data_IF_287903240673
#
_entry.id   IF_287903240673
#
_cell.length_a   1.000
_cell.length_b   1.000
_cell.length_c   1.000
_cell.angle_alpha   90.00
_cell.angle_beta   90.00
_cell.angle_gamma   90.00
#
_symmetry.space_group_name_H-M   'P 1'
#
loop_
_entity.id
_entity.type
_entity.pdbx_description
1 polymer ?
#
# COMPACT_ATOMS: atom_id res chain seq x y z
N UNK A 1 -34.63 35.97 49.05
CA UNK A 1 -33.21 34.58 48.79
C UNK A 1 -33.28 33.21 49.01
N UNK A 2 -34.74 32.44 49.16
CA UNK A 2 -35.09 31.94 49.08
C UNK A 2 -35.29 31.07 47.92
N UNK A 3 -36.12 31.71 47.00
CA UNK A 3 -36.32 31.35 45.82
C UNK A 3 -35.57 31.39 44.57
N UNK A 4 -34.90 32.54 44.79
CA UNK A 4 -33.06 32.09 43.88
C UNK A 4 -32.35 30.51 44.18
N UNK A 5 -32.23 30.09 45.15
CA UNK A 5 -31.75 29.04 45.53
C UNK A 5 -31.91 27.76 44.84
N UNK A 6 -33.40 28.17 44.77
CA UNK A 6 -34.47 26.71 44.07
C UNK A 6 -34.23 26.72 42.67
N UNK A 7 -33.88 27.73 41.53
CA UNK A 7 -33.69 27.82 40.38
C UNK A 7 -32.65 27.21 40.22
N UNK A 8 -31.23 27.57 41.07
CA UNK A 8 -29.94 27.14 40.82
C UNK A 8 -30.05 25.67 40.75
N UNK A 9 -30.78 25.01 41.99
CA UNK A 9 -30.63 23.70 42.24
C UNK A 9 -31.35 22.95 41.32
N UNK A 10 -32.40 23.51 40.32
CA UNK A 10 -33.30 22.92 39.53
C UNK A 10 -32.84 22.79 38.17
N UNK A 11 -31.90 24.21 37.62
CA UNK A 11 -30.74 23.43 36.50
C UNK A 11 -29.45 22.58 37.00
N UNK A 12 -29.01 22.72 37.99
CA UNK A 12 -28.12 21.51 38.53
C UNK A 12 -28.93 20.73 38.16
N UNK A 13 -29.89 20.14 38.28
CA UNK A 13 -30.46 19.03 38.70
C UNK A 13 -30.77 18.17 37.28
N UNK A 14 -30.95 19.48 36.02
CA UNK A 14 -31.23 19.60 34.72
C UNK A 14 -30.26 19.01 34.04
N UNK A 15 -29.17 19.58 34.82
CA UNK A 15 -27.32 19.32 33.70
C UNK A 15 -27.48 17.82 34.26
N UNK A 16 -27.38 16.90 35.03
CA UNK A 16 -27.25 15.89 35.60
C UNK A 16 -28.41 14.54 34.50
N UNK A 17 -29.32 14.52 34.34
CA UNK A 17 -30.00 14.43 33.05
C UNK A 17 -29.55 14.21 31.93
N UNK A 18 -28.92 15.39 31.20
CA UNK A 18 -28.46 15.57 30.03
C UNK A 18 -27.08 14.69 29.87
N UNK A 19 -26.48 14.01 31.02
CA UNK A 19 -25.12 13.58 31.09
C UNK A 19 -25.11 11.72 30.66
N UNK A 20 -26.46 11.63 30.39
CA UNK A 20 -26.90 9.81 30.05
C UNK A 20 -26.90 10.17 28.14
N UNK A 21 -26.06 10.93 27.55
CA UNK A 21 -25.82 10.47 26.28
C UNK A 21 -25.19 9.27 26.40
N UNK A 22 -25.61 7.95 25.64
CA UNK A 22 -25.56 6.78 25.47
C UNK A 22 -24.10 7.25 24.79
N UNK A 23 -22.91 7.34 24.56
CA UNK A 23 -21.87 6.70 23.59
C UNK A 23 -21.75 6.01 23.25
N UNK A 24 -22.57 6.23 22.07
CA UNK A 24 -22.77 4.89 21.46
C UNK A 24 -21.31 4.50 20.84
N UNK A 25 -20.81 3.08 21.87
CA UNK A 25 -19.23 2.56 21.55
C UNK A 25 -20.09 2.21 20.21
N UNK A 26 -19.55 2.41 19.07
CA UNK A 26 -19.23 1.98 17.81
C UNK A 26 -19.33 0.72 17.83
N UNK A 27 -20.12 0.11 17.57
CA UNK A 27 -20.63 -1.20 17.25
C UNK A 27 -19.38 -2.08 16.90
N UNK A 28 -18.83 -2.93 18.09
CA UNK A 28 -17.31 -3.77 18.11
C UNK A 28 -17.81 -4.76 16.82
N UNK A 29 -19.18 -4.69 16.31
CA UNK A 29 -19.83 -5.22 15.00
C UNK A 29 -18.93 -6.64 14.59
N UNK A 30 -19.46 -7.66 13.98
CA UNK A 30 -19.31 -8.25 13.14
C UNK A 30 -17.75 -8.21 12.20
N UNK A 31 -16.64 -7.90 12.67
CA UNK A 31 -16.10 -8.18 12.32
C UNK A 31 -14.83 -9.50 12.89
N UNK A 32 -13.96 -9.79 12.42
CA UNK A 32 -13.08 -11.00 13.15
C UNK A 32 -11.60 -10.57 12.49
N UNK A 33 -10.66 -11.16 12.93
CA UNK A 33 -9.29 -10.24 12.79
C UNK A 33 -8.16 -11.51 12.57
N UNK A 34 -7.85 -11.77 11.43
CA UNK A 34 -6.38 -12.57 10.94
C UNK A 34 -5.46 -11.96 11.46
N UNK A 35 -4.48 -12.83 12.49
CA UNK A 35 -3.56 -12.02 12.54
C UNK A 35 -2.21 -13.31 12.26
N UNK A 36 -1.29 -13.04 12.04
CA UNK A 36 0.18 -13.46 11.07
C UNK A 36 1.08 -12.72 11.02
N UNK A 37 1.98 -14.01 10.66
CA UNK A 37 3.48 -13.31 9.96
C UNK A 37 4.19 -14.18 9.29
N UNK A 38 4.57 -13.58 8.22
CA UNK A 38 5.25 -14.16 7.06
C UNK A 38 6.76 -13.90 7.12
N UNK A 39 7.25 -14.89 6.47
CA UNK A 39 8.79 -15.26 6.64
C UNK A 39 9.09 -15.80 5.40
N UNK A 40 10.36 -15.74 5.41
CA UNK A 40 11.31 -16.77 4.04
C UNK A 40 11.28 -18.11 4.24
N UNK A 41 10.98 -18.84 3.59
CA UNK A 41 11.13 -20.37 3.76
C UNK A 41 12.85 -20.82 3.70
N UNK A 42 13.88 -20.22 3.07
CA UNK A 42 14.87 -20.48 3.01
C UNK A 42 15.80 -19.65 4.08
N UNK A 43 15.71 -18.77 4.71
CA UNK A 43 16.97 -17.56 5.74
C UNK A 43 16.30 -17.60 6.76
N UNK A 44 14.76 -17.82 6.92
CA UNK A 44 14.04 -17.74 8.20
C UNK A 44 13.32 -16.46 8.72
N UNK A 45 13.78 -15.06 7.48
CA UNK A 45 13.84 -13.71 7.76
C UNK A 45 12.28 -13.59 7.99
N UNK A 46 11.85 -12.43 8.46
CA UNK A 46 10.76 -11.60 8.55
C UNK A 46 10.50 -11.36 7.01
N UNK A 47 9.09 -11.27 6.65
CA UNK A 47 9.59 -10.30 5.33
C UNK A 47 8.24 -9.11 5.40
N UNK A 48 9.03 -8.32 5.47
CA UNK A 48 7.99 -6.46 4.99
C UNK A 48 7.56 -6.22 3.91
N UNK A 49 6.18 -5.81 4.11
CA UNK A 49 5.37 -5.18 2.34
C UNK A 49 5.01 -6.17 1.87
N UNK A 50 4.51 -7.17 2.49
CA UNK A 50 4.11 -8.55 1.56
C UNK A 50 3.17 -8.60 1.48
N UNK A 51 2.04 -8.88 0.56
CA UNK A 51 0.57 -8.16 0.68
C UNK A 51 -0.50 -9.77 0.42
N UNK A 52 -1.11 -9.23 1.52
CA UNK A 52 -2.21 -10.22 2.30
C UNK A 52 -3.69 -9.71 1.77
N UNK A 53 -4.37 -10.96 0.82
CA UNK A 53 -5.13 -10.34 0.48
C UNK A 53 -6.60 -11.87 0.51
N UNK A 54 -7.74 -11.29 0.66
CA UNK A 54 -8.79 -12.70 0.53
C UNK A 54 -8.86 -12.70 -0.87
N UNK A 55 -8.71 -13.73 -1.39
CA UNK A 55 -9.23 -14.66 -2.79
C UNK A 55 -10.14 -14.06 -3.06
N UNK A 56 -10.07 -13.38 -4.28
CA UNK A 56 -11.26 -12.74 -5.03
C UNK A 56 -11.94 -11.51 -4.40
N UNK A 57 -11.52 -11.03 -3.77
CA UNK A 57 -11.98 -9.71 -3.18
C UNK A 57 -11.23 -8.53 -2.86
N UNK A 58 -11.64 -7.61 -2.34
CA UNK A 58 -11.05 -5.92 -2.35
C UNK A 58 -10.56 -6.33 -0.59
N UNK A 59 -10.22 -7.09 -0.18
CA UNK A 59 -9.97 -7.08 0.94
C UNK A 59 -8.74 -7.71 0.99
N UNK A 60 -7.69 -6.92 1.63
CA UNK A 60 -6.13 -6.75 1.53
C UNK A 60 -5.49 -6.07 3.12
N UNK A 61 -4.71 -6.21 3.35
CA UNK A 61 -3.36 -5.51 3.99
C UNK A 61 -2.02 -5.80 3.50
N UNK A 62 -1.13 -5.39 3.97
CA UNK A 62 0.32 -5.46 3.93
C UNK A 62 1.10 -5.80 5.43
N UNK A 63 2.13 -6.50 5.12
CA UNK A 63 2.98 -7.11 6.14
C UNK A 63 3.54 -6.02 6.85
N UNK A 64 3.83 -5.70 8.12
CA UNK A 64 4.76 -4.24 8.84
C UNK A 64 6.41 -4.78 8.56
N UNK A 65 7.37 -4.01 9.35
CA UNK A 65 8.49 -4.57 9.31
C UNK A 65 8.98 -5.32 9.99
N UNK A 66 8.00 -6.15 11.11
CA UNK A 66 8.63 -7.32 11.92
C UNK A 66 7.98 -8.74 11.09
N UNK A 67 7.03 -7.93 9.76
CA UNK A 67 6.71 -9.47 9.00
C UNK A 67 5.35 -9.99 9.45
N UNK A 68 4.70 -8.81 10.85
CA UNK A 68 3.51 -9.10 10.77
C UNK A 68 2.05 -8.69 10.10
N UNK A 69 0.80 -9.47 10.23
CA UNK A 69 0.08 -8.47 9.62
C UNK A 69 -1.38 -8.86 10.21
N UNK A 70 -2.27 -7.84 10.30
CA UNK A 70 -3.35 -7.81 10.49
C UNK A 70 -4.64 -7.37 9.43
N UNK A 71 -5.60 -8.43 9.61
CA UNK A 71 -6.62 -8.36 8.38
C UNK A 71 -7.88 -8.13 9.10
N UNK A 72 -8.95 -7.07 8.74
CA UNK A 72 -10.05 -7.68 9.67
C UNK A 72 -10.76 -7.60 8.64
N UNK A 73 -11.82 -8.72 8.36
CA UNK A 73 -13.25 -9.33 7.74
C UNK A 73 -14.27 -9.08 8.11
N UNK A 74 -15.59 -8.64 7.58
CA UNK A 74 -16.65 -9.13 7.98
C UNK A 74 -16.90 -10.28 8.48
N UNK A 75 -18.05 -10.36 9.67
CA UNK A 75 -18.08 -11.61 9.81
C UNK A 75 -19.11 -12.67 8.93
N UNK A 76 -20.23 -11.70 7.95
CA UNK A 76 -20.30 -12.32 6.98
C UNK A 76 -19.78 -12.44 5.39
N UNK A 77 -18.39 -12.38 5.40
CA UNK A 77 -17.38 -12.39 4.49
C UNK A 77 -16.34 -13.30 4.80
N UNK A 78 -17.19 -14.74 4.75
CA UNK A 78 -16.12 -16.00 5.66
C UNK A 78 -15.26 -16.49 4.18
N UNK A 79 -13.89 -15.79 4.64
CA UNK A 79 -12.74 -16.23 3.81
C UNK A 79 -12.33 -17.90 3.52
N UNK A 80 -12.00 -18.04 2.59
CA UNK A 80 -11.98 -19.76 2.81
C UNK A 80 -10.63 -19.49 2.38
N UNK A 81 -9.39 -18.72 1.51
CA UNK A 81 -8.36 -18.77 1.43
C UNK A 81 -7.81 -16.99 1.32
N UNK A 82 -6.68 -17.24 1.74
CA UNK A 82 -5.73 -15.94 1.26
C UNK A 82 -4.92 -16.25 0.52
N UNK A 83 -4.96 -15.19 -0.19
CA UNK A 83 -3.94 -14.81 -1.22
C UNK A 83 -2.53 -14.06 -0.66
N UNK A 84 -1.18 -14.89 -0.63
CA UNK A 84 0.01 -14.11 -0.46
C UNK A 84 0.84 -13.96 -1.45
N UNK A 85 1.62 -12.63 -1.39
CA UNK A 85 2.25 -12.59 -2.50
C UNK A 85 2.96 -11.79 -2.12
N UNK A 86 4.63 -11.53 -3.08
CA UNK A 86 5.55 -10.27 -2.39
C UNK A 86 6.29 -10.74 -3.54
N UNK A 87 7.22 -9.66 -4.37
CA UNK A 87 8.14 -9.44 -5.50
C UNK A 87 9.12 -10.10 -5.04
N UNK A 88 9.81 -11.24 -6.09
CA UNK A 88 10.95 -12.15 -5.79
C UNK A 88 10.23 -13.29 -5.53
N UNK A 89 8.75 -14.02 -4.86
CA UNK A 89 8.29 -15.05 -4.01
C UNK A 89 7.85 -15.62 -4.92
N UNK A 90 7.69 -16.95 -5.17
CA UNK A 90 6.24 -17.84 -5.22
C UNK A 90 4.79 -17.72 -4.29
N UNK A 91 3.79 -16.99 -5.08
CA UNK A 91 2.56 -16.33 -4.38
C UNK A 91 2.14 -17.96 -3.62
N UNK A 92 1.84 -17.81 -2.56
CA UNK A 92 1.20 -18.77 -1.29
C UNK A 92 -0.12 -18.28 -1.31
N UNK A 93 -0.95 -19.54 -1.14
CA UNK A 93 -2.31 -19.71 -1.10
C UNK A 93 -2.30 -20.39 0.75
N UNK A 94 -3.42 -19.76 1.63
CA UNK A 94 -3.22 -20.68 2.60
C UNK A 94 -5.23 -20.20 2.82
N UNK A 95 -5.54 -21.90 3.12
CA UNK A 95 -6.78 -21.78 3.58
C UNK A 95 -7.15 -21.35 5.32
N UNK A 96 -8.35 -20.70 5.12
CA UNK A 96 -8.76 -20.60 6.49
C UNK A 96 -9.85 -21.48 7.27
N UNK A 97 -9.49 -22.64 7.75
CA UNK A 97 -9.60 -23.60 8.74
C UNK A 97 -10.17 -22.75 10.02
N UNK A 98 -12.18 -22.91 10.29
CA UNK A 98 -12.60 -22.13 11.40
C UNK A 98 -11.79 -22.21 12.93
N UNK A 99 -10.02 -22.94 12.93
CA UNK A 99 -9.65 -22.93 13.85
C UNK A 99 -7.94 -22.67 14.00
N UNK A 100 -7.58 -22.00 12.42
CA UNK A 100 -6.69 -21.41 12.39
C UNK A 100 -6.42 -19.92 12.49
N UNK A 101 -7.62 -19.46 12.66
CA UNK A 101 -7.96 -17.79 12.53
C UNK A 101 -7.25 -17.13 13.46
N UNK A 102 -6.66 -17.88 14.16
CA UNK A 102 -5.99 -17.00 15.65
C UNK A 102 -4.63 -16.63 15.53
N UNK A 103 -3.89 -17.17 14.89
CA UNK A 103 -2.15 -16.85 14.90
C UNK A 103 -1.68 -17.56 13.23
N UNK A 104 -1.46 -16.84 12.06
CA UNK A 104 -0.70 -17.91 10.95
C UNK A 104 0.64 -17.40 10.97
N UNK A 105 1.70 -18.73 10.66
CA UNK A 105 2.66 -18.11 9.36
C UNK A 105 2.72 -18.93 8.75
N UNK A 106 3.15 -17.86 7.76
CA UNK A 106 3.33 -18.33 6.20
C UNK A 106 4.89 -18.05 5.75
N UNK A 107 5.34 -19.28 5.14
CA UNK A 107 6.50 -19.37 4.72
C UNK A 107 6.35 -19.05 3.02
N UNK A 108 6.81 -18.06 2.91
CA UNK A 108 7.40 -17.77 1.30
C UNK A 108 8.27 -18.40 0.35
N UNK A 109 8.15 -18.89 -0.65
CA UNK A 109 9.28 -19.81 -1.16
C UNK A 109 10.23 -18.57 -1.62
N UNK A 110 11.11 -18.12 -1.57
CA UNK A 110 12.13 -17.26 -2.60
C UNK A 110 12.21 -18.12 -3.49
N UNK A 111 11.69 -16.89 -4.90
CA UNK A 111 11.65 -17.00 -6.46
C UNK A 111 13.36 -17.47 -7.00
N UNK A 112 14.11 -18.35 -6.58
CA UNK A 112 15.38 -18.56 -6.59
C UNK A 112 15.66 -18.84 -8.19
N UNK A 113 15.79 -17.65 -9.21
CA UNK A 113 15.86 -18.23 -10.74
C UNK A 113 17.30 -18.95 -10.42
N UNK A 114 17.27 -20.48 -10.56
CA UNK A 114 17.80 -21.31 -11.31
C UNK A 114 18.44 -21.21 -11.98
N UNK A 115 19.67 -20.71 -12.29
CA UNK A 115 20.59 -20.70 -13.95
C UNK A 115 20.12 -21.63 -14.82
N UNK A 116 19.04 -21.51 -15.48
CA UNK A 116 18.27 -22.26 -16.27
C UNK A 116 18.47 -21.02 -17.63
N UNK A 117 19.36 -20.39 -17.44
CA UNK A 117 19.87 -19.96 -19.24
C UNK A 117 20.08 -18.56 -18.58
N UNK A 118 21.17 -18.06 -18.59
CA UNK A 118 22.01 -16.99 -18.61
C UNK A 118 21.19 -16.04 -19.80
N UNK A 119 19.83 -15.57 -19.69
CA UNK A 119 19.80 -14.41 -20.45
C UNK A 119 20.13 -13.29 -20.57
N UNK A 120 21.47 -12.93 -21.14
CA UNK A 120 22.53 -12.26 -21.61
C UNK A 120 21.59 -11.07 -22.05
N UNK A 121 21.24 -9.71 -21.19
CA UNK A 121 20.52 -9.31 -21.98
C UNK A 121 21.47 -8.09 -22.41
N UNK A 122 21.43 -8.47 -24.29
CA UNK A 122 22.36 -7.23 -25.20
C UNK A 122 21.00 -6.34 -25.32
N UNK A 123 20.16 -6.48 -24.74
CA UNK A 123 18.59 -5.44 -24.80
C UNK A 123 19.74 -3.95 -23.44
N UNK A 124 19.42 -2.85 -24.35
CA UNK A 124 19.51 -1.68 -23.58
C UNK A 124 18.81 -1.55 -22.57
N UNK A 125 18.94 -1.39 -21.69
CA UNK A 125 17.98 -1.02 -20.63
C UNK A 125 16.59 0.17 -21.01
N UNK A 126 17.63 1.10 -21.36
CA UNK A 126 16.51 2.19 -21.91
C UNK A 126 15.95 1.74 -23.15
N UNK A 127 16.42 0.72 -23.76
CA UNK A 127 15.19 0.37 -25.48
C UNK A 127 14.08 0.10 -24.53
N UNK A 128 14.35 -1.15 -23.75
CA UNK A 128 13.13 -2.15 -22.73
C UNK A 128 12.04 -0.90 -22.43
N UNK A 129 12.39 -0.12 -21.55
CA UNK A 129 11.40 1.37 -20.87
C UNK A 129 10.85 2.12 -22.28
N UNK A 130 11.48 2.54 -23.82
CA UNK A 130 10.92 2.89 -24.24
C UNK A 130 9.56 2.08 -25.33
N UNK A 131 9.83 1.00 -25.13
CA UNK A 131 9.24 -0.26 -25.51
C UNK A 131 7.72 -0.46 -24.99
N UNK A 132 8.42 -0.23 -23.66
CA UNK A 132 7.01 -0.89 -22.35
C UNK A 132 6.71 1.01 -22.68
N UNK A 133 6.99 1.84 -22.78
CA UNK A 133 6.09 3.20 -22.71
C UNK A 133 5.24 3.06 -24.08
N UNK A 134 5.73 2.57 -25.10
CA UNK A 134 5.09 2.85 -26.20
C UNK A 134 3.65 1.34 -26.31
N UNK A 135 4.12 0.64 -25.23
CA UNK A 135 2.78 -0.16 -24.66
C UNK A 135 1.74 -0.15 -24.11
N UNK A 136 1.93 1.30 -23.33
CA UNK A 136 1.04 1.66 -22.39
C UNK A 136 -0.46 2.26 -22.98
N UNK A 137 -0.63 2.44 -24.21
CA UNK A 137 -2.18 2.60 -24.85
C UNK A 137 -2.57 0.92 -24.71
N UNK A 138 -1.84 0.27 -25.02
CA UNK A 138 -2.18 -1.02 -25.47
C UNK A 138 -3.03 -1.93 -23.83
N UNK A 139 -1.66 -1.54 -22.78
CA UNK A 139 -1.21 -2.48 -21.63
C UNK A 139 -2.69 -1.79 -20.57
N UNK A 140 -2.47 -0.45 -20.38
CA UNK A 140 -3.27 0.37 -19.87
C UNK A 140 -5.06 -0.02 -20.18
N UNK A 141 -5.76 0.70 -19.45
CA UNK A 141 -7.24 0.79 -19.76
C UNK A 141 -7.48 2.26 -20.43
N UNK A 142 -8.07 2.44 -21.44
CA UNK A 142 -8.55 3.12 -22.05
C UNK A 142 -9.96 3.86 -22.31
N UNK A 143 -10.39 3.19 -20.54
CA UNK A 143 -11.64 4.09 -20.10
C UNK A 143 -11.32 4.03 -18.70
N UNK A 144 -12.10 5.16 -18.00
CA UNK A 144 -11.92 4.95 -16.50
C UNK A 144 -12.28 4.45 -16.16
N UNK A 145 -11.79 3.73 -15.09
CA UNK A 145 -11.24 2.92 -14.16
C UNK A 145 -11.95 3.45 -12.37
N UNK A 146 -12.20 2.75 -11.46
CA UNK A 146 -12.36 2.50 -10.36
C UNK A 146 -11.32 1.46 -9.71
N UNK A 147 -10.28 1.89 -8.74
CA UNK A 147 -9.65 1.20 -8.16
C UNK A 147 -9.79 1.17 -6.51
N UNK A 148 -9.91 -0.08 -5.94
CA UNK A 148 -9.95 0.30 -4.18
C UNK A 148 -8.37 -0.23 -3.78
N UNK A 149 -7.77 0.72 -2.93
CA UNK A 149 -6.60 1.12 -2.47
C UNK A 149 -6.12 0.82 -1.12
N UNK A 150 -5.19 0.29 -0.73
CA UNK A 150 -5.01 0.10 0.63
C UNK A 150 -3.87 1.41 0.82
N UNK A 151 -4.12 2.16 1.10
CA UNK A 151 -2.98 3.07 2.02
C UNK A 151 -1.90 2.81 3.34
N UNK A 152 -0.79 3.27 3.18
CA UNK A 152 0.06 3.05 4.70
C UNK A 152 1.13 3.75 4.71
N UNK A 153 1.23 4.79 5.60
CA UNK A 153 2.48 5.62 6.13
C UNK A 153 2.98 5.43 7.42
N UNK A 154 4.26 5.16 7.40
CA UNK A 154 4.75 4.93 8.85
C UNK A 154 5.73 5.96 8.83
N UNK A 155 6.29 6.62 10.26
CA UNK A 155 7.04 7.62 10.37
C UNK A 155 7.83 6.98 11.55
N UNK A 156 9.02 6.89 11.75
CA UNK A 156 9.89 5.79 12.56
C UNK A 156 11.03 6.71 13.21
N UNK A 157 11.37 6.75 14.46
CA UNK A 157 12.84 7.31 15.24
C UNK A 157 13.23 5.79 15.51
N UNK A 158 14.39 5.60 15.07
CA UNK A 158 14.92 4.23 15.36
C UNK A 158 14.11 3.23 14.73
N UNK A 159 13.93 2.07 16.18
CA UNK A 159 12.62 1.10 15.69
C UNK A 159 11.65 1.29 16.57
N UNK A 160 11.26 2.97 16.82
CA UNK A 160 9.84 2.86 17.11
C UNK A 160 9.08 4.00 15.99
N UNK A 161 7.73 3.36 15.72
CA UNK A 161 6.53 3.89 15.30
C UNK A 161 5.90 5.55 15.88
N UNK A 162 6.23 6.39 15.59
CA UNK A 162 6.10 7.92 15.96
C UNK A 162 4.05 8.16 15.07
N UNK A 163 4.02 7.54 14.05
CA UNK A 163 2.74 7.82 13.29
C UNK A 163 2.96 6.47 12.59
N UNK A 164 1.59 6.09 12.35
CA UNK A 164 1.15 5.30 11.13
C UNK A 164 -0.35 5.35 10.86
N UNK A 165 -0.39 5.88 9.75
CA UNK A 165 -1.69 6.17 8.96
C UNK A 165 -2.20 5.55 8.01
N UNK A 166 -3.57 4.49 8.30
CA UNK A 166 -3.74 3.81 7.09
C UNK A 166 -4.99 4.05 6.59
N UNK A 167 -5.30 3.67 5.58
CA UNK A 167 -6.38 4.38 4.29
C UNK A 167 -6.80 3.22 3.84
N UNK A 168 -8.19 2.62 3.44
CA UNK A 168 -8.90 2.49 2.20
C UNK A 168 -9.65 3.45 1.75
N UNK A 169 -8.90 3.26 -0.06
CA UNK A 169 -9.26 4.35 -0.82
C UNK A 169 -10.07 4.07 -2.51
N UNK A 170 -10.77 4.63 -2.30
CA UNK A 170 -11.56 4.44 -3.79
C UNK A 170 -10.57 5.30 -4.70
N UNK A 171 -10.03 5.07 -5.82
CA UNK A 171 -9.25 6.15 -7.17
C UNK A 171 -10.00 5.68 -8.58
N UNK A 172 -11.04 6.73 -8.57
CA UNK A 172 -11.20 6.95 -9.58
C UNK A 172 -10.31 7.63 -10.44
N UNK A 173 -9.90 6.96 -11.82
CA UNK A 173 -8.89 6.72 -12.70
C UNK A 173 -9.31 7.33 -14.23
N UNK A 174 -9.04 8.75 -14.59
CA UNK A 174 -9.25 8.82 -16.15
C UNK A 174 -8.28 7.69 -16.95
N UNK A 175 -9.09 7.44 -18.32
CA UNK A 175 -7.79 6.77 -19.24
C UNK A 175 -6.92 7.03 -19.28
N UNK A 176 -5.82 6.07 -19.94
CA UNK A 176 -4.24 6.28 -19.22
C UNK A 176 -4.04 6.72 -20.86
N UNK A 177 -5.16 7.43 -21.79
CA UNK A 177 -5.22 8.20 -22.92
C UNK A 177 -4.54 9.40 -22.54
N UNK A 178 -5.12 9.81 -21.51
CA UNK A 178 -5.09 11.11 -20.83
C UNK A 178 -3.60 11.15 -19.95
N UNK A 179 -2.85 11.42 -20.58
CA UNK A 179 -1.81 11.79 -19.61
C UNK A 179 -1.42 12.76 -18.60
N UNK A 180 -2.18 12.48 -17.62
CA UNK A 180 -2.30 13.35 -16.78
C UNK A 180 -3.57 13.20 -15.60
N UNK A 181 -2.80 13.62 -14.32
CA UNK A 181 -3.75 12.82 -13.09
C UNK A 181 -4.64 14.24 -13.02
N UNK A 182 -5.25 14.91 -13.56
CA UNK A 182 -5.62 16.52 -13.02
C UNK A 182 -7.28 15.80 -12.46
N UNK A 183 -7.25 15.16 -13.32
CA UNK A 183 -9.00 14.64 -13.12
C UNK A 183 -9.38 13.30 -12.73
N UNK A 184 -8.47 13.00 -12.28
CA UNK A 184 -8.14 11.73 -11.14
C UNK A 184 -9.07 12.07 -9.94
N UNK A 185 -10.04 11.39 -9.46
CA UNK A 185 -9.76 11.60 -8.31
C UNK A 185 -10.23 10.51 -7.04
N UNK A 186 -9.70 10.78 -5.88
CA UNK A 186 -9.55 10.19 -4.34
C UNK A 186 -10.87 10.44 -3.50
N UNK A 187 -11.21 9.47 -3.28
CA UNK A 187 -12.12 9.16 -1.76
C UNK A 187 -11.96 8.26 -0.69
N UNK A 188 -11.51 9.07 0.48
CA UNK A 188 -11.06 8.10 1.74
C UNK A 188 -12.71 7.54 2.18
N UNK A 189 -12.37 6.26 1.92
CA UNK A 189 -13.68 5.25 2.49
C UNK A 189 -13.68 4.69 3.77
N UNK A 190 -12.47 4.27 4.47
CA UNK A 190 -11.87 4.38 5.70
C UNK A 190 -10.62 4.23 6.23
N UNK A 191 -10.25 5.11 7.87
CA UNK A 191 -8.94 5.42 7.93
C UNK A 191 -8.62 5.28 9.37
N UNK A 192 -7.44 4.96 9.79
CA UNK A 192 -6.88 5.38 10.85
C UNK A 192 -5.74 6.06 11.18
N UNK A 193 -5.62 6.77 12.40
CA UNK A 193 -4.28 6.87 12.66
C UNK A 193 -3.66 6.61 14.08
N UNK A 194 -2.40 6.50 14.08
CA UNK A 194 -1.95 6.34 15.41
C UNK A 194 -0.61 7.16 15.38
N UNK A 195 -0.92 7.95 16.70
CA UNK A 195 0.34 8.24 16.50
C UNK A 195 0.93 8.46 18.12
N UNK A 196 2.31 8.33 18.69
CA UNK A 196 2.79 8.26 19.82
C UNK A 196 2.49 9.24 20.88
N UNK A 197 2.26 8.79 21.59
CA UNK A 197 2.07 10.28 22.88
C UNK A 197 2.71 10.38 23.94
N UNK A 198 4.48 10.50 23.36
CA UNK A 198 5.84 10.99 23.87
C UNK A 198 5.91 12.20 23.77
N UNK A 199 6.10 13.20 24.10
CA UNK A 199 6.21 14.65 24.00
C UNK A 199 7.61 15.07 23.06
N UNK A 200 8.24 13.57 23.18
CA UNK A 200 9.77 14.01 22.78
C UNK A 200 9.70 13.34 21.07
N UNK A 201 8.29 12.94 20.74
CA UNK A 201 8.01 12.46 19.63
C UNK A 201 7.41 13.22 18.28
N UNK A 202 7.99 14.41 17.94
CA UNK A 202 7.53 15.58 17.24
C UNK A 202 8.07 15.08 15.82
N UNK A 203 7.25 15.38 15.44
CA UNK A 203 7.59 14.57 14.08
C UNK A 203 7.65 16.33 12.98
N UNK A 204 9.10 15.90 12.87
CA UNK A 204 9.86 17.33 12.13
C UNK A 204 9.86 17.66 10.83
N UNK A 205 9.25 16.36 10.65
CA UNK A 205 8.86 16.61 8.86
C UNK A 205 7.03 15.95 8.51
N UNK A 206 6.87 17.44 7.88
CA UNK A 206 5.24 16.90 7.81
C UNK A 206 5.20 16.42 6.21
N UNK A 207 5.12 15.08 5.71
CA UNK A 207 5.04 14.53 4.81
C UNK A 207 3.43 14.85 3.93
N UNK A 208 4.38 15.64 3.05
CA UNK A 208 3.02 16.37 2.36
C UNK A 208 2.22 15.38 0.84
N UNK A 209 1.56 15.09 1.47
CA UNK A 209 0.97 14.10 0.13
C UNK A 209 -0.37 13.49 0.74
N UNK A 210 -0.49 12.89 1.66
CA UNK A 210 -0.79 11.78 2.35
C UNK A 210 -1.60 10.99 1.52
N UNK A 211 -2.97 10.16 1.45
CA UNK A 211 -3.47 9.42 0.75
C UNK A 211 -3.74 9.14 -1.09
N UNK A 212 -2.86 11.34 -1.02
CA UNK A 212 -2.97 11.86 -2.55
C UNK A 212 -1.63 11.72 -3.39
N UNK A 213 -1.20 10.79 -3.01
CA UNK A 213 0.57 10.57 -3.01
C UNK A 213 0.13 9.08 -4.14
N UNK A 214 -0.99 8.68 -3.95
CA UNK A 214 -1.39 7.06 -4.49
C UNK A 214 -1.55 7.42 -6.07
N UNK A 215 -2.22 8.97 -6.32
CA UNK A 215 -2.77 9.67 -7.71
C UNK A 215 -1.54 10.53 -8.58
N UNK A 216 -0.74 11.16 -7.41
CA UNK A 216 0.02 12.07 -8.14
C UNK A 216 1.58 11.24 -8.57
N UNK A 217 1.74 9.90 -7.64
CA UNK A 217 3.20 9.33 -8.02
C UNK A 217 2.35 8.28 -9.02
N UNK A 218 1.77 8.64 -9.66
CA UNK A 218 1.34 7.59 -11.05
C UNK A 218 2.64 8.01 -12.28
N UNK A 219 3.42 6.97 -11.99
CA UNK A 219 4.69 7.69 -13.28
C UNK A 219 4.30 7.36 -14.98
N UNK A 220 3.32 6.21 -14.97
CA UNK A 220 2.37 5.74 -16.22
C UNK A 220 1.72 7.01 -16.59
N UNK A 221 1.03 7.97 -16.02
CA UNK A 221 -0.13 8.88 -16.42
C UNK A 221 0.22 9.90 -16.29
N UNK A 222 1.73 10.32 -15.35
CA UNK A 222 2.13 11.83 -15.15
C UNK A 222 3.02 11.83 -16.05
N UNK A 223 2.98 12.34 -16.94
CA UNK A 223 3.80 13.51 -18.18
C UNK A 223 5.03 14.10 -17.38
N UNK A 224 4.63 14.54 -16.08
CA UNK A 224 5.82 15.09 -15.12
C UNK A 224 6.74 13.72 -14.78
N UNK A 225 6.62 13.22 -15.09
CA UNK A 225 7.13 11.57 -14.22
C UNK A 225 8.38 11.39 -15.22
N UNK A 226 9.43 9.87 -14.83
CA UNK A 226 10.46 9.49 -15.29
C UNK A 226 10.14 8.88 -16.61
N UNK A 227 8.91 8.27 -16.91
CA UNK A 227 8.58 7.66 -18.05
C UNK A 227 7.81 8.83 -19.70
N UNK A 228 8.89 10.29 -19.39
CA UNK A 228 8.84 10.33 -20.87
C UNK A 228 9.99 10.80 -20.97
N UNK A 229 10.26 10.63 -22.77
CA UNK A 229 11.47 10.36 -23.38
C UNK A 229 12.43 11.67 -23.16
N UNK A 230 12.08 12.74 -22.60
CA UNK A 230 12.79 13.75 -22.35
C UNK A 230 13.51 13.87 -21.35
N UNK A 231 12.71 12.97 -20.10
CA UNK A 231 13.21 12.90 -18.80
C UNK A 231 14.14 11.46 -18.45
N UNK A 232 13.86 10.49 -19.16
CA UNK A 232 14.49 9.72 -19.40
C UNK A 232 16.50 10.11 -19.77
N UNK A 233 16.81 10.73 -19.94
CA UNK A 233 18.32 11.32 -20.41
C UNK A 233 18.30 12.09 -18.96
N UNK A 234 18.27 12.44 -18.27
CA UNK A 234 18.17 12.87 -16.78
C UNK A 234 18.78 11.33 -15.74
N UNK A 235 18.44 10.09 -16.09
CA UNK A 235 18.55 9.02 -15.54
C UNK A 235 19.41 8.29 -15.89
N UNK A 236 20.41 7.45 -14.75
CA UNK A 236 20.98 5.95 -15.93
C UNK A 236 20.35 5.11 -15.30
N UNK A 237 20.54 4.04 -16.36
CA UNK A 237 19.83 2.46 -16.03
C UNK A 237 20.75 1.60 -16.18
N UNK A 238 20.31 0.44 -15.31
CA UNK A 238 20.93 -0.27 -15.39
C UNK A 238 20.17 -2.08 -15.07
N UNK A 239 20.40 -2.79 -15.58
CA UNK A 239 19.56 -4.14 -15.57
C UNK A 239 20.24 -5.01 -14.22
N UNK A 240 18.95 -5.60 -13.40
CA UNK A 240 19.40 -6.56 -12.33
C UNK A 240 18.88 -8.01 -12.64
N UNK A 241 19.53 -8.79 -11.87
CA UNK A 241 18.27 -10.12 -11.98
C UNK A 241 16.93 -9.97 -12.15
N UNK A 242 16.61 -10.76 -12.83
CA UNK A 242 14.65 -10.50 -13.33
C UNK A 242 14.33 -11.07 -11.89
N UNK A 243 12.94 -10.71 -12.07
CA UNK A 243 12.28 -11.18 -10.72
C UNK A 243 10.77 -11.23 -11.01
N UNK A 244 10.20 -12.63 -10.45
CA UNK A 244 9.09 -12.86 -10.53
C UNK A 244 7.82 -12.13 -9.90
N UNK A 245 6.52 -11.87 -10.57
CA UNK A 245 5.69 -11.16 -9.80
C UNK A 245 4.49 -11.53 -10.39
N UNK A 246 3.22 -12.50 -9.53
CA UNK A 246 2.31 -12.76 -9.73
C UNK A 246 2.51 -14.54 -10.53
N UNK A 247 3.50 -14.66 -10.61
CA UNK A 247 4.31 -15.69 -11.77
C UNK A 247 4.47 -15.21 -13.20
N UNK A 248 4.63 -14.29 -13.23
CA UNK A 248 5.35 -13.47 -14.92
C UNK A 248 6.70 -13.11 -14.01
N UNK A 249 7.56 -13.32 -15.48
CA UNK A 249 9.02 -12.96 -15.34
C UNK A 249 8.92 -11.35 -15.58
N UNK A 250 9.84 -10.86 -14.84
CA UNK A 250 9.98 -9.15 -15.32
C UNK A 250 11.35 -8.76 -15.44
N UNK A 251 11.51 -7.71 -16.17
CA UNK A 251 12.80 -7.71 -16.40
C UNK A 251 13.02 -6.78 -15.28
N UNK A 252 13.92 -6.20 -14.40
CA UNK A 252 14.70 -5.34 -13.08
C UNK A 252 15.45 -4.55 -13.92
N UNK A 253 15.01 -2.88 -14.05
CA UNK A 253 15.65 -2.00 -14.51
C UNK A 253 15.69 -1.24 -13.42
N UNK A 254 17.42 -0.89 -12.61
CA UNK A 254 17.74 0.05 -11.69
C UNK A 254 17.28 1.32 -12.35
N UNK A 255 17.82 2.86 -11.57
CA UNK A 255 17.94 3.64 -12.06
C UNK A 255 17.58 5.03 -11.14
N UNK A 256 18.56 5.94 -11.34
CA UNK A 256 18.89 7.06 -10.50
C UNK A 256 19.20 8.39 -11.12
N UNK A 257 18.73 9.68 -10.82
CA UNK A 257 19.72 10.61 -11.00
C UNK A 257 20.47 10.47 -12.08
N UNK A 258 21.19 11.18 -13.34
CA UNK A 258 22.50 11.44 -13.06
C UNK A 258 23.29 12.77 -13.18
N UNK A 259 21.90 13.90 -13.26
CA UNK A 259 22.09 15.31 -13.33
C UNK A 259 21.37 15.70 -11.86
N UNK A 260 21.60 16.82 -11.69
CA UNK A 260 21.11 17.72 -10.53
C UNK A 260 20.20 18.88 -11.03
N UNK A 261 18.75 18.35 -10.77
CA UNK A 261 17.51 19.41 -11.26
C UNK A 261 17.00 20.26 -10.31
N UNK A 262 16.77 21.36 -10.46
CA UNK A 262 15.95 22.27 -9.59
C UNK A 262 14.51 21.78 -8.81
N UNK A 263 14.00 20.59 -9.89
CA UNK A 263 13.11 19.66 -8.98
C UNK A 263 13.79 18.41 -8.83
N UNK A 264 12.76 17.20 -7.69
CA UNK A 264 12.99 16.63 -7.44
C UNK A 264 12.71 15.17 -8.08
N UNK A 265 13.93 14.28 -8.19
CA UNK A 265 13.96 13.18 -8.87
C UNK A 265 13.78 11.87 -8.84
N UNK A 266 13.66 10.60 -8.88
CA UNK A 266 13.43 9.26 -8.39
C UNK A 266 14.45 8.36 -8.17
N UNK A 267 14.72 7.82 -7.56
CA UNK A 267 15.47 6.69 -8.06
C UNK A 267 14.95 5.36 -7.59
N UNK A 268 15.02 4.18 -8.19
CA UNK A 268 14.29 2.82 -7.79
C UNK A 268 14.42 1.79 -8.48
N UNK A 269 13.54 1.10 -8.76
CA UNK A 269 13.90 -0.02 -10.01
C UNK A 269 12.32 -0.34 -10.39
N UNK A 270 12.78 -0.31 -11.71
CA UNK A 270 11.16 -0.67 -12.56
C UNK A 270 11.17 -1.92 -12.99
N UNK A 271 9.47 -2.72 -12.86
CA UNK A 271 9.56 -4.15 -13.18
C UNK A 271 8.75 -3.90 -14.50
N UNK A 272 9.47 -4.32 -15.77
CA UNK A 272 8.94 -4.41 -17.10
C UNK A 272 8.40 -6.14 -17.29
N UNK A 273 7.43 -5.99 -17.02
CA UNK A 273 6.97 -7.40 -18.07
C UNK A 273 7.31 -7.82 -18.92
N UNK A 274 8.15 -9.15 -19.52
CA UNK A 274 8.85 -9.47 -20.67
C UNK A 274 8.09 -10.11 -21.68
N UNK A 275 7.10 -10.26 -21.43
CA UNK A 275 5.81 -11.08 -22.38
C UNK A 275 5.33 -9.98 -22.93
N UNK A 276 5.00 -8.69 -22.35
CA UNK A 276 3.70 -7.96 -22.84
C UNK A 276 4.57 -6.09 -23.20
#
# INVERSE_FOLDING_TARGET
>A
MKKSVILWVGWLLAFLWIGNADIWAQDAGDYYTIVGMVKDKQNRKTLENVNVSVQGSNIGTVTNAEGEFALKVKKEEVPRELEISHIGYINSHVSLDKHNASKLTVWMIPHTNQLNEVVVYANNPRTIIEKAMEKIPVNYSANRNMLTCFYRETVQKGRRYISVSEAVLDVSKTAYTNRTTDDDKLQVLKGRRLLSQKASDTLAVKVMGGPNISVVLDIVKNKEALLELEELNNYEFWMSESALIDNRIQYVINFRPRVLLPYALFHGKLYVDCDN
#
